data_IF_161395296724
#
_entry.id   IF_161395296724
#
_cell.length_a   1.000
_cell.length_b   1.000
_cell.length_c   1.000
_cell.angle_alpha   90.00
_cell.angle_beta   90.00
_cell.angle_gamma   90.00
#
_symmetry.space_group_name_H-M   'P 1'
#
loop_
_entity.id
_entity.type
_entity.pdbx_description
1 polymer ?
#
# COMPACT_ATOMS: atom_id res chain seq x y z
N UNK A 1 -18.04 -27.91 21.17
CA UNK A 1 -17.25 -28.64 20.35
C UNK A 1 -15.83 -27.19 19.76
N UNK A 2 -15.20 -27.02 21.14
CA UNK A 2 -14.36 -26.10 20.35
C UNK A 2 -13.14 -26.37 19.53
N UNK A 3 -13.24 -25.61 18.19
CA UNK A 3 -12.74 -25.85 16.98
C UNK A 3 -11.11 -25.60 17.54
N UNK A 4 -10.59 -26.37 17.91
CA UNK A 4 -9.25 -26.20 18.21
C UNK A 4 -8.07 -26.74 17.81
N UNK A 5 -7.49 -26.19 16.73
CA UNK A 5 -6.01 -26.31 15.94
C UNK A 5 -4.94 -27.16 16.90
N UNK A 6 -4.96 -28.38 16.18
CA UNK A 6 -3.53 -29.02 16.82
C UNK A 6 -2.60 -28.54 18.14
N UNK A 7 -2.12 -29.01 18.63
CA UNK A 7 -0.98 -28.65 19.51
C UNK A 7 0.42 -28.19 18.45
N UNK A 8 0.32 -28.87 17.49
CA UNK A 8 1.47 -28.87 16.18
C UNK A 8 1.45 -27.44 15.67
N UNK A 9 0.19 -27.14 15.64
CA UNK A 9 -0.55 -26.11 14.23
C UNK A 9 -0.15 -24.88 15.63
N UNK A 10 -0.77 -24.95 16.93
CA UNK A 10 -0.55 -23.72 17.59
C UNK A 10 0.93 -23.52 17.95
N UNK A 11 1.69 -24.53 17.90
CA UNK A 11 3.45 -23.96 18.16
C UNK A 11 3.70 -23.55 16.94
N UNK A 12 3.23 -23.76 15.93
CA UNK A 12 3.80 -23.49 14.24
C UNK A 12 3.27 -21.71 14.01
N UNK A 13 1.93 -21.81 14.55
CA UNK A 13 1.36 -20.27 14.73
C UNK A 13 2.28 -19.68 15.71
N UNK A 14 2.48 -19.91 16.77
CA UNK A 14 3.34 -19.15 17.69
C UNK A 14 4.86 -18.86 17.34
N UNK A 15 5.47 -19.68 16.44
CA UNK A 15 7.03 -19.71 16.03
C UNK A 15 6.67 -18.37 14.58
N UNK A 16 5.50 -18.57 14.01
CA UNK A 16 5.35 -17.80 12.78
C UNK A 16 5.17 -16.55 13.60
N UNK A 17 4.32 -16.19 14.59
CA UNK A 17 4.18 -14.64 15.47
C UNK A 17 5.50 -14.49 15.59
N UNK A 18 6.04 -14.75 16.60
CA UNK A 18 7.58 -14.83 17.26
C UNK A 18 8.20 -14.07 15.56
N UNK A 19 8.39 -14.92 14.56
CA UNK A 19 9.17 -14.28 13.63
C UNK A 19 8.58 -13.00 13.07
N UNK A 20 7.59 -13.33 13.26
CA UNK A 20 7.20 -11.23 12.56
C UNK A 20 7.11 -10.60 13.46
N UNK A 21 6.97 -10.61 14.52
CA UNK A 21 7.26 -9.69 15.82
C UNK A 21 8.67 -9.17 15.92
N UNK A 22 9.80 -10.46 15.78
CA UNK A 22 11.22 -9.92 15.56
C UNK A 22 11.33 -9.27 14.29
N UNK A 23 10.65 -9.19 13.14
CA UNK A 23 11.34 -8.60 12.04
C UNK A 23 10.28 -7.36 11.92
N UNK A 24 9.63 -6.86 12.49
CA UNK A 24 9.43 -5.45 13.28
C UNK A 24 9.80 -4.52 14.11
N UNK A 25 10.69 -5.81 15.36
CA UNK A 25 12.38 -4.97 16.30
C UNK A 25 11.09 -5.08 17.54
N UNK A 26 10.62 -5.91 17.49
CA UNK A 26 9.05 -6.17 18.64
C UNK A 26 9.12 -7.72 19.54
N UNK A 27 8.96 -7.45 20.31
CA UNK A 27 8.78 -8.72 21.35
C UNK A 27 7.46 -9.25 21.12
N UNK A 28 7.30 -10.79 21.25
CA UNK A 28 6.11 -11.28 21.05
C UNK A 28 4.78 -10.53 21.71
N UNK A 29 5.14 -10.38 23.06
CA UNK A 29 4.42 -9.28 23.72
C UNK A 29 4.18 -8.11 23.63
N UNK A 30 4.72 -7.40 23.12
CA UNK A 30 5.16 -6.15 22.86
C UNK A 30 3.90 -6.02 21.63
N UNK A 31 4.07 -6.79 20.82
CA UNK A 31 3.35 -6.90 19.36
C UNK A 31 1.99 -6.95 19.70
N UNK A 32 1.58 -7.92 20.87
CA UNK A 32 0.43 -8.50 21.14
C UNK A 32 -0.40 -7.40 22.11
N UNK A 33 0.50 -7.08 22.67
CA UNK A 33 -0.11 -5.32 23.82
C UNK A 33 -0.49 -4.28 22.38
N UNK A 34 0.10 -4.37 21.57
CA UNK A 34 -0.10 -3.26 20.35
C UNK A 34 -1.76 -4.14 19.35
N UNK A 35 -1.62 -4.53 19.31
CA UNK A 35 -2.56 -5.23 18.70
C UNK A 35 -4.34 -5.15 19.63
N UNK A 36 -3.99 -5.56 20.90
CA UNK A 36 -4.80 -5.42 21.79
C UNK A 36 -5.22 -3.75 21.98
N UNK A 37 -4.24 -3.05 22.63
CA UNK A 37 -4.53 -1.18 22.58
C UNK A 37 -5.47 -1.22 20.78
N UNK A 38 -4.93 -1.88 19.89
CA UNK A 38 -5.58 -1.27 18.58
C UNK A 38 -7.20 -1.98 17.88
N UNK A 39 -7.19 -2.82 19.02
CA UNK A 39 -8.72 -3.11 19.41
C UNK A 39 -9.79 -3.15 20.32
N UNK A 40 -9.19 -2.18 21.07
CA UNK A 40 -9.86 -1.20 22.46
C UNK A 40 -10.66 -0.51 21.45
N UNK A 41 -12.52 -0.74 22.00
CA UNK A 41 -13.48 0.01 21.89
C UNK A 41 -12.74 1.48 21.87
N UNK A 42 -13.09 2.07 20.65
CA UNK A 42 -12.92 3.65 20.79
C UNK A 42 -14.25 4.67 21.94
N UNK A 43 -13.64 5.44 22.57
CA UNK A 43 -14.59 6.00 23.50
C UNK A 43 -15.13 7.04 22.22
N UNK A 44 -16.06 6.45 22.25
CA UNK A 44 -16.99 7.70 21.15
C UNK A 44 -17.95 7.61 19.40
N UNK A 45 -17.53 6.30 19.16
CA UNK A 45 -18.05 5.46 18.01
C UNK A 45 -19.45 5.02 18.42
N UNK A 46 -20.42 5.47 18.88
CA UNK A 46 -21.82 5.48 19.24
C UNK A 46 -22.14 6.14 18.32
N UNK A 47 -23.28 5.77 16.75
CA UNK A 47 -23.83 6.79 16.32
C UNK A 47 -23.41 7.09 14.80
N UNK A 48 -22.43 6.42 14.39
CA UNK A 48 -22.12 6.66 12.73
C UNK A 48 -23.32 5.71 12.21
N UNK A 49 -24.50 5.59 11.43
CA UNK A 49 -25.77 5.26 11.03
C UNK A 49 -24.90 4.56 10.06
N UNK A 50 -25.20 3.16 10.42
CA UNK A 50 -24.53 2.27 9.48
C UNK A 50 -25.21 1.93 8.50
N UNK A 51 -24.76 2.06 7.01
CA UNK A 51 -25.03 2.05 5.80
C UNK A 51 -25.99 0.64 5.70
N UNK A 52 -26.94 0.38 5.32
CA UNK A 52 -27.69 -0.80 5.15
C UNK A 52 -26.69 -1.90 4.46
N UNK A 53 -26.47 -2.84 5.41
CA UNK A 53 -25.92 -4.07 4.70
C UNK A 53 -26.35 -4.92 3.69
N UNK A 54 -26.21 -5.07 2.58
CA UNK A 54 -27.40 -5.68 1.93
C UNK A 54 -27.47 -7.24 2.26
N UNK A 55 -28.41 -7.18 3.40
CA UNK A 55 -29.29 -8.62 3.84
C UNK A 55 -29.08 -9.50 2.77
N UNK A 56 -28.30 -9.52 1.83
CA UNK A 56 -28.36 -10.82 0.86
C UNK A 56 -27.34 -11.86 1.46
N UNK A 57 -27.90 -13.65 1.10
CA UNK A 57 -27.03 -14.38 2.35
C UNK A 57 -25.18 -13.97 1.37
N UNK A 58 -24.79 -13.91 2.21
CA UNK A 58 -23.34 -13.83 2.22
C UNK A 58 -22.76 -15.28 1.51
N UNK A 59 -22.28 -15.00 0.19
CA UNK A 59 -21.37 -16.37 -0.27
C UNK A 59 -20.85 -17.11 0.60
N UNK A 60 -20.70 -16.76 1.72
CA UNK A 60 -19.78 -17.42 2.99
C UNK A 60 -20.89 -18.74 3.33
N UNK A 61 -22.24 -17.74 3.27
CA UNK A 61 -23.31 -18.69 3.88
C UNK A 61 -23.91 -19.60 3.39
N UNK A 62 -23.97 -19.43 1.87
CA UNK A 62 -24.48 -20.37 0.95
C UNK A 62 -24.30 -21.65 1.50
N UNK A 63 -25.81 -22.46 1.99
CA UNK A 63 -25.21 -24.53 2.13
C UNK A 63 -24.40 -24.29 0.81
N UNK A 64 -23.13 -25.63 1.15
CA UNK A 64 -22.66 -25.56 0.32
C UNK A 64 -23.53 -27.08 -0.42
N UNK A 65 -23.62 -26.78 -1.78
CA UNK A 65 -24.44 -27.83 -2.71
C UNK A 65 -23.93 -28.93 -1.73
N UNK A 66 -24.78 -30.16 -1.51
CA UNK A 66 -24.96 -31.50 -0.48
C UNK A 66 -23.54 -31.98 -1.34
N UNK A 67 -22.93 -32.88 0.16
CA UNK A 67 -21.37 -33.05 -0.56
C UNK A 67 -22.08 -34.39 -1.77
N UNK A 68 -21.28 -34.29 -3.13
CA UNK A 68 -21.88 -35.21 -4.07
C UNK A 68 -21.76 -36.56 -3.29
N UNK A 69 -21.95 -38.11 -3.87
CA UNK A 69 -21.69 -38.76 -2.84
C UNK A 69 -19.94 -39.09 -3.05
N UNK A 70 -19.07 -39.68 -1.83
CA UNK A 70 -17.76 -40.17 -2.53
C UNK A 70 -17.95 -41.26 -3.12
N UNK A 71 -17.40 -41.02 -4.63
CA UNK A 71 -17.63 -42.10 -5.52
C UNK A 71 -17.77 -41.87 -6.52
N UNK A 72 -18.75 -40.75 -7.31
CA UNK A 72 -18.87 -40.45 -8.99
C UNK A 72 -17.74 -39.64 -8.77
N UNK A 73 -17.10 -40.39 -10.15
CA UNK A 73 -16.09 -39.90 -10.87
C UNK A 73 -16.75 -38.34 -11.57
N UNK A 74 -16.26 -37.46 -11.68
CA UNK A 74 -16.45 -35.76 -12.11
C UNK A 74 -16.60 -36.66 -13.89
N UNK A 75 -18.23 -35.57 -14.23
CA UNK A 75 -17.30 -35.62 -15.55
C UNK A 75 -16.41 -35.27 -16.53
N UNK A 76 -15.89 -35.26 -17.25
CA UNK A 76 -15.14 -34.97 -17.92
C UNK A 76 -14.96 -33.35 -18.52
N UNK A 77 -14.23 -32.62 -18.35
CA UNK A 77 -14.63 -31.22 -18.55
C UNK A 77 -14.91 -31.12 -20.15
N UNK A 78 -15.60 -30.40 -20.31
CA UNK A 78 -15.94 -30.11 -21.47
C UNK A 78 -14.70 -29.32 -22.69
N UNK A 79 -14.17 -29.89 -23.88
CA UNK A 79 -13.41 -29.31 -24.29
C UNK A 79 -13.47 -27.60 -24.72
N UNK A 80 -12.32 -27.21 -24.55
CA UNK A 80 -12.51 -25.13 -24.40
C UNK A 80 -12.54 -25.11 -26.34
N UNK A 81 -13.49 -24.37 -26.34
CA UNK A 81 -13.27 -24.27 -28.37
C UNK A 81 -12.23 -23.61 -28.70
N UNK A 82 -11.76 -23.21 -29.63
CA UNK A 82 -10.90 -22.19 -30.25
C UNK A 82 -11.51 -20.76 -30.21
N UNK A 83 -12.35 -20.51 -30.29
CA UNK A 83 -13.57 -19.23 -29.97
C UNK A 83 -12.83 -18.88 -28.37
N UNK A 84 -13.56 -19.52 -27.92
CA UNK A 84 -13.00 -19.30 -26.08
C UNK A 84 -12.12 -19.24 -25.83
N UNK A 85 -10.36 -19.64 -26.46
CA UNK A 85 -9.52 -19.56 -26.14
C UNK A 85 -8.86 -18.31 -26.83
N UNK A 86 -9.28 -17.64 -27.84
CA UNK A 86 -9.82 -16.59 -28.69
C UNK A 86 -9.95 -15.11 -27.47
N UNK A 87 -11.16 -15.91 -27.09
CA UNK A 87 -11.73 -14.99 -26.15
C UNK A 87 -10.94 -14.22 -24.74
N UNK A 88 -10.52 -15.61 -24.30
CA UNK A 88 -9.41 -15.31 -23.24
C UNK A 88 -8.13 -14.50 -23.59
N UNK A 89 -8.03 -14.86 -24.45
CA UNK A 89 -5.90 -14.13 -25.07
C UNK A 89 -6.65 -12.59 -25.04
N UNK A 90 -8.01 -12.51 -25.70
CA UNK A 90 -8.06 -10.84 -25.86
C UNK A 90 -8.37 -10.37 -24.80
N UNK A 91 -9.08 -10.97 -23.62
CA UNK A 91 -9.41 -10.18 -22.42
C UNK A 91 -7.88 -10.11 -21.47
N UNK A 92 -7.17 -11.36 -21.75
CA UNK A 92 -5.86 -11.05 -21.17
C UNK A 92 -4.68 -9.70 -21.57
N UNK A 93 -5.18 -9.76 -23.37
CA UNK A 93 -4.31 -8.55 -23.80
C UNK A 93 -4.88 -7.08 -23.17
N UNK A 94 -5.83 -6.98 -22.99
CA UNK A 94 -6.84 -5.59 -22.33
C UNK A 94 -6.63 -5.90 -20.84
N UNK A 95 -6.07 -6.84 -20.36
CA UNK A 95 -5.79 -6.72 -18.71
C UNK A 95 -4.49 -6.27 -18.49
N UNK A 96 -3.22 -7.00 -19.74
CA UNK A 96 -1.58 -6.64 -19.90
C UNK A 96 -2.11 -4.90 -20.08
N UNK A 97 -2.68 -4.19 -20.84
CA UNK A 97 -2.10 -2.82 -21.46
C UNK A 97 -3.10 -2.23 -20.49
N UNK A 98 -4.11 -2.52 -19.18
CA UNK A 98 -4.90 -2.22 -18.77
C UNK A 98 -3.87 -2.04 -17.39
N UNK A 99 -2.84 -2.81 -17.12
CA UNK A 99 -1.57 -3.00 -16.49
C UNK A 99 -0.52 -1.79 -16.85
N UNK A 100 -0.23 -1.89 -17.99
CA UNK A 100 1.11 -1.19 -18.20
C UNK A 100 0.60 0.61 -17.86
N UNK A 101 -0.50 0.47 -18.55
CA UNK A 101 -0.98 1.96 -18.59
C UNK A 101 -1.22 2.91 -16.90
N UNK A 102 -1.45 1.31 -15.97
CA UNK A 102 -1.23 2.03 -14.40
C UNK A 102 -0.03 1.64 -13.93
N UNK A 103 1.03 1.01 -14.48
CA UNK A 103 2.26 1.27 -13.91
C UNK A 103 3.30 2.40 -14.76
N UNK A 104 2.77 2.81 -15.81
CA UNK A 104 3.03 4.44 -16.71
C UNK A 104 2.90 4.96 -15.74
N UNK A 105 1.72 5.11 -15.09
CA UNK A 105 1.67 6.16 -14.21
C UNK A 105 1.19 6.11 -12.99
N UNK A 106 2.40 5.45 -12.08
CA UNK A 106 2.72 5.30 -11.15
C UNK A 106 3.64 6.54 -10.98
N UNK A 107 3.97 6.97 -10.01
CA UNK A 107 5.13 7.74 -9.78
C UNK A 107 6.56 7.02 -9.37
N UNK A 108 7.19 7.41 -10.27
CA UNK A 108 8.53 7.14 -10.18
C UNK A 108 9.21 7.58 -8.73
N UNK A 109 9.84 6.40 -8.17
CA UNK A 109 10.37 6.96 -6.86
C UNK A 109 11.76 7.96 -7.73
N UNK A 110 11.60 9.22 -6.77
CA UNK A 110 13.31 10.07 -7.30
C UNK A 110 14.17 9.28 -6.98
N UNK A 111 14.95 9.56 -8.10
CA UNK A 111 16.53 9.38 -7.67
C UNK A 111 16.91 10.29 -6.22
N UNK A 112 17.90 9.36 -5.77
CA UNK A 112 18.44 9.77 -4.46
C UNK A 112 19.39 10.53 -4.37
N UNK A 113 20.10 10.33 -5.72
CA UNK A 113 21.36 10.86 -5.99
C UNK A 113 20.70 12.46 -6.63
N UNK A 114 19.58 12.36 -6.84
CA UNK A 114 19.04 13.87 -7.72
C UNK A 114 18.25 14.66 -6.69
N UNK A 115 18.39 13.94 -5.48
CA UNK A 115 17.43 14.73 -4.45
C UNK A 115 18.60 15.24 -3.42
N UNK A 116 20.03 14.57 -3.39
CA UNK A 116 21.11 15.61 -2.76
C UNK A 116 21.74 16.63 -3.26
N UNK A 117 21.95 16.47 -5.47
CA UNK A 117 22.16 17.30 -5.95
C UNK A 117 21.56 18.28 -5.58
N UNK A 118 19.93 18.49 -5.54
CA UNK A 118 19.24 19.69 -5.59
C UNK A 118 18.57 19.98 -4.42
N UNK A 119 19.25 19.44 -3.34
CA UNK A 119 19.44 20.09 -1.93
C UNK A 119 20.75 21.08 -1.72
N UNK A 120 21.52 20.40 -2.27
CA UNK A 120 22.99 21.29 -2.59
C UNK A 120 23.19 22.56 -3.13
N UNK A 121 22.20 22.74 -4.11
CA UNK A 121 21.87 23.94 -5.46
C UNK A 121 21.12 24.77 -4.20
N UNK A 122 19.90 23.88 -3.68
CA UNK A 122 19.25 24.93 -2.97
C UNK A 122 20.05 25.85 -1.81
N UNK A 123 20.60 24.57 -0.91
CA UNK A 123 21.41 25.42 0.02
C UNK A 123 22.25 26.45 -0.55
N UNK A 124 23.30 26.02 -1.46
CA UNK A 124 24.17 27.26 -2.17
C UNK A 124 23.43 28.55 -2.28
N UNK A 125 22.16 28.73 -2.80
CA UNK A 125 21.49 29.43 -3.40
C UNK A 125 21.10 30.05 -2.18
N UNK A 126 20.61 29.65 -1.41
CA UNK A 126 20.04 30.08 0.25
C UNK A 126 20.84 31.28 0.62
N UNK A 127 22.09 30.24 0.65
CA UNK A 127 23.53 30.89 1.06
C UNK A 127 23.75 32.61 0.73
N UNK A 128 24.02 32.34 -0.70
CA UNK A 128 23.87 33.95 -1.86
C UNK A 128 22.79 34.64 -1.21
N UNK A 129 21.71 34.21 -1.23
CA UNK A 129 20.13 35.10 -0.89
C UNK A 129 20.36 35.79 0.28
N UNK A 130 21.03 35.23 1.18
CA UNK A 130 21.28 35.22 2.50
C UNK A 130 22.39 36.66 2.67
N UNK A 131 23.68 36.49 1.55
CA UNK A 131 24.59 37.37 1.54
C UNK A 131 23.96 38.58 0.72
N UNK A 132 23.77 38.09 0.02
CA UNK A 132 22.32 39.54 -0.92
C UNK A 132 21.39 40.36 0.22
N UNK A 133 20.78 39.54 0.65
CA UNK A 133 19.78 40.15 2.10
C UNK A 133 20.95 41.03 2.84
N UNK A 134 21.62 40.66 3.09
CA UNK A 134 22.56 41.25 4.25
C UNK A 134 23.42 42.14 3.61
N UNK A 135 23.71 42.41 2.58
CA UNK A 135 24.44 43.28 1.85
C UNK A 135 23.84 44.50 1.62
N UNK A 136 22.31 44.53 1.49
CA UNK A 136 21.75 45.61 0.87
C UNK A 136 21.21 46.06 2.29
N UNK A 137 20.66 45.45 3.77
CA UNK A 137 20.46 45.55 5.17
C UNK A 137 21.52 46.68 5.47
N UNK A 138 23.00 46.08 5.35
CA UNK A 138 24.14 46.75 5.66
C UNK A 138 24.33 48.22 5.18
N UNK A 139 23.76 48.37 4.16
CA UNK A 139 23.73 49.86 3.21
C UNK A 139 25.11 49.29 2.15
N UNK A 140 25.54 48.41 2.32
CA UNK A 140 27.50 48.73 1.49
C UNK A 140 26.44 48.18 0.34
N UNK A 141 25.40 48.48 -0.37
CA UNK A 141 25.10 47.90 -1.97
C UNK A 141 25.99 49.08 -2.96
N UNK A 142 26.53 49.09 -3.34
CA UNK A 142 26.92 49.58 -4.46
C UNK A 142 26.49 50.52 -5.12
N UNK A 143 26.17 51.91 -5.02
CA UNK A 143 25.07 52.64 -5.35
C UNK A 143 25.80 52.74 -7.02
N UNK A 144 23.98 52.23 -7.56
CA UNK A 144 24.55 52.21 -8.82
C UNK A 144 25.12 53.64 -9.27
N UNK A 145 26.26 53.93 -10.11
CA UNK A 145 26.24 54.90 -10.69
C UNK A 145 25.22 55.75 -11.36
N UNK A 146 24.88 56.67 -11.67
CA UNK A 146 24.15 57.53 -12.50
C UNK A 146 24.98 56.94 -14.06
N UNK A 147 24.28 56.13 -14.76
CA UNK A 147 24.31 56.49 -16.39
C UNK A 147 24.03 58.11 -16.78
N UNK A 148 25.36 58.10 -17.10
CA UNK A 148 25.43 59.65 -17.60
C UNK A 148 25.08 58.91 -19.22
N UNK A 149 24.09 59.41 -19.97
CA UNK A 149 23.58 59.43 -21.20
C UNK A 149 24.05 60.50 -21.75
N UNK A 150 25.55 60.36 -23.06
CA UNK A 150 25.71 60.83 -23.84
C UNK A 150 24.69 61.06 -25.18
#
# INVERSE_FOLDING_TARGET
>A
MERGATSGERAAARAAATRLAAAAGLSLAEALALVDRAHAPRPGSADAPRRPQPTGPSPWTRPDPAPKRAGEPKPPPEPITADEVRRQKEADEARRKRAATRAAKRPRPVDPAWEHWSAEVRAAQAARDRDWAERRQSGTAPRSAPRTSE
#
